data_IF_910153920949
#
_entry.id   IF_910153920949
#
_cell.length_a   1.000
_cell.length_b   1.000
_cell.length_c   1.000
_cell.angle_alpha   90.00
_cell.angle_beta   90.00
_cell.angle_gamma   90.00
#
_symmetry.space_group_name_H-M   'P 1'
#
loop_
_entity.id
_entity.type
_entity.pdbx_description
1 polymer ?
#
# COMPACT_ATOMS: atom_id res chain seq x y z
N UNK A 1 -32.14 -16.48 26.55
CA UNK A 1 -31.34 -15.67 26.08
C UNK A 1 -30.92 -15.81 25.08
N UNK A 2 -31.73 -15.26 24.15
CA UNK A 2 -31.35 -15.50 22.62
C UNK A 2 -29.99 -14.89 22.41
N UNK A 3 -29.05 -15.27 21.49
CA UNK A 3 -27.67 -14.95 21.82
C UNK A 3 -27.66 -13.89 19.92
N UNK A 4 -27.84 -12.65 20.11
CA UNK A 4 -27.67 -12.04 19.35
C UNK A 4 -26.48 -12.19 18.47
N UNK A 5 -25.91 -13.12 17.39
CA UNK A 5 -24.64 -13.10 16.81
C UNK A 5 -24.73 -11.01 16.21
N UNK A 6 -23.17 -10.99 16.36
CA UNK A 6 -23.23 -9.70 15.97
C UNK A 6 -23.44 -9.88 14.30
N UNK A 7 -23.74 -8.43 14.01
CA UNK A 7 -23.47 -8.79 12.31
C UNK A 7 -21.69 -8.77 12.05
N UNK A 8 -21.73 -9.83 11.16
CA UNK A 8 -20.78 -9.81 10.72
C UNK A 8 -20.05 -8.28 9.90
N UNK A 9 -18.59 -7.69 10.21
CA UNK A 9 -18.39 -6.78 9.97
C UNK A 9 -18.20 -6.37 7.99
N UNK A 10 -18.86 -5.58 7.95
CA UNK A 10 -19.34 -4.95 6.32
C UNK A 10 -17.70 -4.86 5.86
N UNK A 11 -17.81 -5.66 4.37
CA UNK A 11 -16.46 -5.96 3.74
C UNK A 11 -16.77 -4.11 3.41
N UNK A 12 -14.92 -3.62 3.54
CA UNK A 12 -14.47 -2.27 2.82
C UNK A 12 -15.03 -1.86 1.68
N UNK A 13 -15.10 -1.23 0.81
CA UNK A 13 -15.47 -0.92 -0.62
C UNK A 13 -13.88 -0.49 -0.91
N UNK A 14 -13.62 -1.03 -2.06
CA UNK A 14 -12.08 -0.38 -2.40
C UNK A 14 -11.47 1.56 -2.55
N UNK A 15 -12.99 2.16 -2.65
CA UNK A 15 -12.83 3.63 -2.22
C UNK A 15 -12.39 3.90 -0.80
N UNK A 16 -13.09 2.89 0.15
CA UNK A 16 -12.88 2.80 1.74
C UNK A 16 -11.49 2.58 2.01
N UNK A 17 -10.96 1.48 1.38
CA UNK A 17 -9.59 0.84 1.58
C UNK A 17 -8.66 2.08 0.86
N UNK A 18 -8.74 2.66 0.33
CA UNK A 18 -7.99 3.45 -0.58
C UNK A 18 -8.00 4.77 0.25
N UNK A 19 -9.22 5.29 0.84
CA UNK A 19 -9.41 6.39 1.71
C UNK A 19 -8.23 6.05 3.15
N UNK A 20 -8.48 4.78 3.24
CA UNK A 20 -8.07 4.00 4.65
C UNK A 20 -6.16 4.88 4.70
N UNK A 21 -5.60 4.20 3.45
CA UNK A 21 -4.44 3.74 2.88
C UNK A 21 -4.02 5.76 3.08
N UNK A 22 -4.50 6.49 2.18
CA UNK A 22 -4.38 8.11 2.16
C UNK A 22 -4.77 9.17 3.27
N UNK A 23 -5.23 8.46 4.38
CA UNK A 23 -5.18 9.03 5.61
C UNK A 23 -4.48 8.65 6.84
N UNK A 24 -3.57 7.36 6.58
CA UNK A 24 -3.04 6.90 7.44
C UNK A 24 -2.10 7.65 7.73
N UNK A 25 -1.46 8.51 9.10
CA UNK A 25 -0.74 8.82 9.73
C UNK A 25 0.75 8.43 10.05
N UNK A 26 0.12 6.76 9.92
CA UNK A 26 1.43 6.10 10.33
C UNK A 26 1.89 5.68 9.43
N UNK A 27 2.51 6.13 8.42
CA UNK A 27 3.29 5.39 7.37
C UNK A 27 4.70 4.92 7.81
N UNK A 28 4.96 3.64 7.93
CA UNK A 28 6.62 3.11 7.87
C UNK A 28 7.79 4.23 7.28
N UNK A 29 8.91 4.30 8.03
CA UNK A 29 9.71 5.46 8.00
C UNK A 29 10.26 4.79 6.25
N UNK A 30 10.32 3.10 6.20
CA UNK A 30 11.19 2.90 4.63
C UNK A 30 9.60 3.36 4.00
N UNK A 31 8.47 3.25 4.22
CA UNK A 31 7.79 3.54 2.88
C UNK A 31 8.30 5.39 2.47
N UNK A 32 7.91 6.42 3.93
CA UNK A 32 8.57 7.93 3.71
C UNK A 32 9.87 7.88 2.84
N UNK A 33 10.91 6.91 2.77
CA UNK A 33 12.08 6.81 2.57
C UNK A 33 11.54 6.81 0.50
N UNK A 34 10.94 6.02 0.27
CA UNK A 34 10.77 5.67 -1.12
C UNK A 34 9.67 6.66 -1.38
N UNK A 35 8.71 7.42 -0.91
CA UNK A 35 7.78 8.59 -1.48
C UNK A 35 6.78 7.46 -1.49
N UNK A 36 6.20 6.33 -0.79
CA UNK A 36 5.14 5.44 -1.47
C UNK A 36 3.77 6.47 -1.02
N UNK A 37 2.80 6.42 -2.14
CA UNK A 37 1.49 6.69 -2.11
C UNK A 37 0.32 5.57 -2.99
N UNK A 38 -0.74 5.54 -2.16
CA UNK A 38 -1.52 4.65 -2.95
C UNK A 38 -2.44 5.46 -3.94
N UNK A 39 -2.76 4.49 -4.94
CA UNK A 39 -3.07 5.20 -6.21
C UNK A 39 -4.49 4.36 -6.08
N UNK A 40 -4.71 3.32 -6.53
CA UNK A 40 -5.75 2.76 -6.55
C UNK A 40 -5.64 1.14 -6.02
N UNK A 41 -7.07 0.67 -6.06
CA UNK A 41 -7.33 -0.95 -4.89
C UNK A 41 -8.01 -1.33 -5.85
N UNK A 42 -7.95 -2.25 -6.50
CA UNK A 42 -9.05 -3.34 -6.76
C UNK A 42 -9.14 -4.62 -6.08
N UNK A 43 -10.30 -5.10 -4.92
CA UNK A 43 -10.36 -5.97 -4.63
C UNK A 43 -10.92 -7.52 -5.76
N UNK A 44 -11.87 -7.27 -6.54
CA UNK A 44 -12.11 -8.00 -7.78
C UNK A 44 -10.88 -8.79 -8.39
N UNK A 45 -10.22 -7.26 -9.11
CA UNK A 45 -9.11 -8.40 -9.93
C UNK A 45 -7.63 -8.37 -9.18
N UNK A 46 -7.63 -8.50 -7.39
CA UNK A 46 -6.60 -8.51 -6.67
C UNK A 46 -5.29 -7.94 -6.77
N UNK A 47 -5.65 -6.36 -7.20
CA UNK A 47 -4.49 -5.59 -7.44
C UNK A 47 -4.90 -4.72 -6.96
N UNK A 48 -3.39 -3.97 -6.83
CA UNK A 48 -3.31 -2.35 -6.12
C UNK A 48 -2.24 -1.41 -7.26
N UNK A 49 -2.60 -0.14 -7.65
CA UNK A 49 -1.86 0.69 -8.32
C UNK A 49 -1.10 1.44 -6.99
N UNK A 50 0.14 1.67 -7.25
CA UNK A 50 0.96 2.49 -6.10
C UNK A 50 1.83 3.34 -6.86
N UNK A 51 2.49 4.68 -6.21
CA UNK A 51 2.93 5.68 -6.74
C UNK A 51 4.35 5.62 -5.77
N UNK A 52 5.61 5.87 -6.32
CA UNK A 52 6.52 6.55 -5.43
C UNK A 52 7.03 7.98 -5.96
N UNK A 53 7.95 8.30 -5.27
CA UNK A 53 8.59 9.94 -4.94
C UNK A 53 10.04 9.68 -5.05
N UNK A 54 10.46 8.93 -5.96
CA UNK A 54 11.55 8.65 -6.10
C UNK A 54 12.85 9.79 -6.41
N UNK A 55 13.17 10.51 -5.05
CA UNK A 55 14.35 11.57 -4.64
C UNK A 55 15.37 11.29 -5.23
N UNK A 56 15.76 12.49 -6.33
CA UNK A 56 17.04 12.01 -6.56
C UNK A 56 18.05 12.08 -6.27
N UNK A 57 18.29 13.25 -4.57
CA UNK A 57 19.33 13.54 -4.04
C UNK A 57 19.75 12.18 -2.57
N UNK A 58 18.55 10.82 -2.82
CA UNK A 58 18.79 10.45 -2.05
C UNK A 58 18.95 8.44 -2.79
N UNK A 59 18.07 8.44 -3.81
CA UNK A 59 17.88 7.13 -4.21
C UNK A 59 19.02 6.83 -5.84
N UNK A 60 19.44 7.78 -6.23
CA UNK A 60 20.49 7.54 -7.33
C UNK A 60 21.27 6.81 -7.44
N UNK A 61 22.05 5.66 -8.05
CA UNK A 61 23.49 5.73 -8.48
C UNK A 61 23.94 6.68 -9.24
N UNK A 62 25.72 6.27 -9.03
CA UNK A 62 26.58 6.92 -9.31
C UNK A 62 25.70 7.59 -11.40
N UNK A 63 25.10 6.56 -11.51
CA UNK A 63 24.81 7.11 -13.48
C UNK A 63 23.64 8.31 -13.29
N UNK A 64 23.14 8.08 -12.09
CA UNK A 64 22.39 9.31 -11.89
C UNK A 64 20.98 8.56 -12.65
N UNK A 65 20.88 7.31 -12.12
CA UNK A 65 19.37 6.34 -12.40
C UNK A 65 19.37 5.79 -11.09
N UNK A 66 17.62 5.41 -10.99
CA UNK A 66 17.38 4.93 -9.48
C UNK A 66 18.09 4.04 -8.95
N UNK A 67 19.19 3.41 -8.06
CA UNK A 67 19.56 2.48 -7.74
C UNK A 67 18.69 1.01 -7.71
N UNK A 68 19.33 0.09 -8.29
CA UNK A 68 17.94 -0.44 -8.30
C UNK A 68 17.88 -1.48 -7.02
N UNK A 69 18.57 -1.57 -5.86
CA UNK A 69 17.79 -1.98 -4.46
C UNK A 69 16.80 -0.96 -4.12
N UNK A 70 16.98 0.46 -4.26
CA UNK A 70 15.34 1.43 -4.32
C UNK A 70 14.39 0.44 -4.66
N UNK A 71 14.45 0.24 -6.44
CA UNK A 71 13.90 -0.40 -7.50
C UNK A 71 12.93 -1.62 -6.64
N UNK A 72 14.14 -2.50 -6.14
CA UNK A 72 13.40 -3.92 -5.51
C UNK A 72 12.80 -3.16 -4.51
N UNK A 73 12.88 -2.68 -3.38
CA UNK A 73 12.04 -2.28 -2.08
C UNK A 73 10.96 -1.22 -2.49
N UNK A 74 10.59 -0.80 -3.69
CA UNK A 74 9.65 -0.36 -4.08
C UNK A 74 8.64 -1.48 -4.83
N UNK A 75 9.45 -2.54 -5.62
CA UNK A 75 8.60 -3.85 -6.08
C UNK A 75 8.23 -4.34 -5.04
N UNK A 76 8.76 -4.91 -3.75
CA UNK A 76 8.38 -5.51 -3.02
C UNK A 76 7.88 -4.71 -1.86
N UNK A 77 7.68 -3.66 -1.91
CA UNK A 77 6.07 -2.88 -1.24
C UNK A 77 5.13 -3.08 -2.07
N UNK A 78 5.04 -2.64 -2.99
CA UNK A 78 4.05 -2.86 -3.93
C UNK A 78 3.25 -3.81 -3.85
N UNK A 79 4.14 -5.35 -3.96
CA UNK A 79 3.36 -6.54 -3.87
C UNK A 79 3.04 -6.74 -2.10
N UNK A 80 3.32 -6.22 -1.50
CA UNK A 80 3.03 -6.20 0.06
C UNK A 80 1.50 -6.03 0.11
N UNK A 81 1.45 -4.61 -0.56
CA UNK A 81 0.24 -4.59 -0.46
C UNK A 81 -0.97 -4.52 -1.48
N UNK A 82 -0.23 -5.34 -2.76
CA UNK A 82 -1.42 -6.20 -3.21
C UNK A 82 -1.64 -7.39 -2.48
N UNK A 83 -0.96 -8.40 -2.06
CA UNK A 83 -0.85 -9.24 -1.14
C UNK A 83 -2.02 -8.97 0.07
N UNK A 84 -1.75 -7.85 0.65
CA UNK A 84 -2.76 -7.43 1.94
C UNK A 84 -4.38 -6.91 1.05
N UNK A 85 -4.38 -6.48 -0.24
CA UNK A 85 -6.15 -6.50 -0.54
C UNK A 85 -6.19 -7.91 -0.94
N UNK A 86 -5.22 -8.53 -1.50
CA UNK A 86 -5.68 -10.02 -2.13
C UNK A 86 -5.88 -11.05 -1.30
N UNK A 87 -5.59 -10.78 -0.20
CA UNK A 87 -6.01 -11.37 1.26
C UNK A 87 -6.99 -11.00 2.13
N UNK A 88 -7.63 -10.07 1.61
CA UNK A 88 -8.59 -9.23 2.63
C UNK A 88 -8.15 -9.03 3.83
N UNK A 89 -7.24 -8.75 4.24
CA UNK A 89 -6.45 -8.08 5.32
C UNK A 89 -6.02 -6.81 5.28
N UNK A 90 -6.68 -5.99 4.91
CA UNK A 90 -6.75 -4.25 5.00
C UNK A 90 -6.60 -3.47 5.89
N UNK A 91 -6.22 -4.40 7.30
CA UNK A 91 -5.76 -3.30 8.50
C UNK A 91 -4.60 -2.75 8.02
N UNK A 92 -4.37 -1.47 8.22
CA UNK A 92 -3.44 0.02 7.98
C UNK A 92 -3.53 0.76 8.85
#
# INVERSE_FOLDING_TARGET
>A
MTDVAAPEPEALTDEAILARFLRSKNQPTGSQTLGFRMVAVSQAEKSVEVAFEARAELLLNPMKQIQGGYLCAMLDEAMSTACMVASGMTHV
#
